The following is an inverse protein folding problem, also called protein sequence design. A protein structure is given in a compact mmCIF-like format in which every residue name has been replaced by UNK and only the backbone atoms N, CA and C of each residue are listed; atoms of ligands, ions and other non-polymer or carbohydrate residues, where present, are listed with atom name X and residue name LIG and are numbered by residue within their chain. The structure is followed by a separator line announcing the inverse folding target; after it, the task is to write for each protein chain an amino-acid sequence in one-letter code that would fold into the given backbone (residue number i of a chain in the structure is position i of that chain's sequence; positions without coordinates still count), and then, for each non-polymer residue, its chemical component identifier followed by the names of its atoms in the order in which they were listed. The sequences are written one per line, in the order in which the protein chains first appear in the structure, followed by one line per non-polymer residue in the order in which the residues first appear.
data_IF_584658986484
#
_entry.id   IF_584658986484
#
_cell.length_a   1.000
_cell.length_b   1.000
_cell.length_c   1.000
_cell.angle_alpha   90.00
_cell.angle_beta   90.00
_cell.angle_gamma   90.00
#
_symmetry.space_group_name_H-M   'P 1'
#
loop_
_entity.id
_entity.type
_entity.pdbx_description
1 polymer ?
#
# COMPACT_ATOMS: atom_id res chain seq x y z
N UNK A 1 0.51 6.28 -17.64
CA UNK A 1 1.89 5.87 -17.10
C UNK A 1 1.29 5.96 -16.15
N UNK A 2 1.42 3.94 -15.74
CA UNK A 2 0.32 4.36 -14.18
C UNK A 2 1.13 4.20 -13.23
N UNK A 3 0.10 5.10 -12.19
CA UNK A 3 1.04 5.60 -11.10
C UNK A 3 0.99 4.53 -9.97
N UNK A 4 1.60 3.61 -9.61
CA UNK A 4 2.04 2.48 -8.74
C UNK A 4 2.82 2.81 -7.92
N UNK A 5 3.12 3.81 -7.76
CA UNK A 5 3.77 4.37 -5.95
C UNK A 5 2.49 4.76 -4.80
N UNK A 6 3.16 3.99 -4.00
CA UNK A 6 2.68 4.73 -2.48
C UNK A 6 3.77 4.96 -1.83
N UNK A 7 4.09 6.74 -1.22
CA UNK A 7 5.21 7.02 -0.89
C UNK A 7 4.42 6.86 0.88
N UNK A 8 5.44 6.78 1.53
CA UNK A 8 4.96 7.08 3.13
C UNK A 8 6.38 7.51 3.85
N UNK A 9 5.96 8.85 4.39
CA UNK A 9 6.82 9.87 5.76
C UNK A 9 6.39 9.05 7.00
N UNK A 10 7.04 7.89 7.31
CA UNK A 10 7.19 7.28 8.67
C UNK A 10 8.09 6.99 9.58
N UNK A 11 7.81 6.38 10.71
CA UNK A 11 9.26 5.99 11.36
C UNK A 11 9.56 4.53 10.86
N UNK A 12 10.98 4.20 10.70
CA UNK A 12 11.69 2.92 10.11
C UNK A 12 10.78 1.76 11.08
N UNK A 13 9.50 1.02 11.18
CA UNK A 13 9.18 0.57 12.19
C UNK A 13 8.52 -1.00 11.45
N UNK A 14 8.64 -1.83 12.70
CA UNK A 14 8.09 -3.16 12.27
C UNK A 14 6.68 -3.31 11.41
N UNK A 15 5.66 -2.37 11.59
CA UNK A 15 4.58 -1.45 10.58
C UNK A 15 4.64 -2.11 9.20
N UNK A 16 6.04 -1.61 8.73
CA UNK A 16 6.13 -1.27 7.41
C UNK A 16 5.75 -2.67 6.41
N UNK A 17 6.30 -3.61 7.22
CA UNK A 17 5.79 -4.94 6.68
C UNK A 17 4.50 -5.29 6.12
N UNK A 18 3.19 -4.87 6.88
CA UNK A 18 2.00 -5.21 6.88
C UNK A 18 1.49 -4.30 5.61
N UNK A 19 2.08 -3.21 6.06
CA UNK A 19 1.93 -1.91 4.95
C UNK A 19 2.51 -2.57 3.36
N UNK A 20 3.94 -2.75 3.42
CA UNK A 20 4.38 -3.03 2.46
C UNK A 20 3.88 -4.46 1.56
N UNK A 21 3.47 -5.50 2.27
CA UNK A 21 2.98 -7.18 1.68
C UNK A 21 1.35 -6.19 1.01
N UNK A 22 0.52 -5.22 2.03
CA UNK A 22 -1.17 -5.02 1.35
C UNK A 22 -0.87 -4.13 -0.18
N UNK A 23 0.45 -3.51 0.28
CA UNK A 23 0.32 -2.39 -1.25
C UNK A 23 1.38 -3.51 -2.56
N UNK A 24 1.78 -4.24 -2.46
CA UNK A 24 2.26 -5.29 -3.36
C UNK A 24 1.16 -6.09 -3.59
N UNK A 25 0.19 -6.78 -2.88
CA UNK A 25 -0.91 -7.98 -3.04
C UNK A 25 -1.66 -6.68 -3.76
N UNK A 26 -1.76 -5.78 -4.19
CA UNK A 26 -2.37 -4.71 -4.75
C UNK A 26 -2.39 -4.00 -5.90
N UNK A 27 -1.17 -4.83 -6.66
CA UNK A 27 -0.35 -4.16 -7.64
C UNK A 27 0.50 -2.80 -7.43
N UNK A 28 0.38 -1.79 -6.22
CA UNK A 28 1.61 -1.31 -6.13
C UNK A 28 2.69 -1.05 -5.48
N UNK A 29 3.85 -0.27 -5.68
CA UNK A 29 4.97 -0.30 -5.03
C UNK A 29 5.02 0.24 -3.71
N UNK A 30 5.93 -0.01 -2.50
CA UNK A 30 6.03 1.04 -1.78
C UNK A 30 7.23 1.95 -1.33
N UNK A 31 7.04 3.16 -0.87
CA UNK A 31 8.59 3.44 -0.57
C UNK A 31 8.09 4.16 0.83
N UNK A 32 9.19 3.81 1.68
CA UNK A 32 9.13 4.29 2.92
C UNK A 32 9.85 5.20 2.86
N UNK A 33 10.27 6.87 3.71
CA UNK A 33 10.99 7.56 3.63
C UNK A 33 10.80 8.17 5.45
N UNK A 34 12.08 8.57 6.28
CA UNK A 34 11.59 8.87 7.41
C UNK A 34 12.23 10.29 7.15
N UNK A 35 12.07 11.14 6.27
CA UNK A 35 12.40 12.91 6.13
C UNK A 35 11.61 13.62 5.24
N UNK A 36 11.21 14.57 5.56
CA UNK A 36 10.59 15.80 4.73
C UNK A 36 11.30 16.00 3.28
N UNK A 37 13.14 15.62 3.58
CA UNK A 37 13.97 15.89 2.04
C UNK A 37 13.67 15.08 1.55
N UNK A 38 14.00 13.77 2.10
CA UNK A 38 13.61 12.45 1.22
C UNK A 38 12.67 12.40 0.44
N UNK A 39 11.13 12.62 1.31
CA UNK A 39 9.65 12.78 0.63
C UNK A 39 9.88 13.66 -0.50
N UNK A 40 9.91 14.93 0.11
CA UNK A 40 9.97 16.51 -1.42
C UNK A 40 10.73 15.45 -2.46
N UNK A 41 12.27 14.93 -2.54
CA UNK A 41 13.28 14.78 -2.97
C UNK A 41 12.23 13.14 -4.11
N UNK A 42 11.35 12.47 -3.08
CA UNK A 42 10.70 11.67 -4.18
C UNK A 42 9.53 12.08 -4.75
N UNK A 43 8.67 13.37 -4.37
CA UNK A 43 7.77 13.71 -4.86
C UNK A 43 7.87 14.21 -6.32
N UNK A 44 9.44 15.30 -5.81
CA UNK A 44 9.94 15.89 -7.50
C UNK A 44 10.09 14.87 -8.75
N UNK A 45 10.68 13.79 -8.02
CA UNK A 45 11.00 12.71 -9.38
C UNK A 45 9.92 11.58 -9.87
N UNK A 46 8.76 11.15 -9.09
CA UNK A 46 8.06 10.12 -9.10
C UNK A 46 6.95 11.24 -8.92
N UNK A 47 5.53 10.37 -9.28
CA UNK A 47 3.86 11.12 -9.14
C UNK A 47 3.37 9.64 -8.57
N UNK A 48 3.35 9.64 -7.25
CA UNK A 48 2.59 8.63 -6.64
C UNK A 48 1.36 8.65 -6.82
N UNK A 49 0.56 7.70 -6.49
CA UNK A 49 -0.92 7.75 -6.53
C UNK A 49 -1.44 7.70 -4.97
N UNK A 50 -0.61 8.16 -3.65
CA UNK A 50 -0.94 7.77 -2.74
C UNK A 50 0.47 8.47 -1.60
N UNK A 51 0.31 9.26 -0.79
CA UNK A 51 1.11 9.66 -0.07
C UNK A 51 0.63 9.67 1.28
N UNK A 52 1.11 9.24 2.06
CA UNK A 52 1.19 9.18 3.71
C UNK A 52 1.64 9.69 4.16
N UNK A 53 1.73 10.67 5.10
CA UNK A 53 2.85 11.42 5.83
C UNK A 53 2.02 11.26 7.62
N UNK A 54 2.91 10.95 8.41
CA UNK A 54 3.04 10.77 9.95
C UNK A 54 3.32 12.19 10.49
N UNK A 55 2.65 13.34 10.69
CA UNK A 55 2.70 14.22 11.57
C UNK A 55 3.86 14.45 12.36
N UNK A 56 3.97 13.11 13.03
CA UNK A 56 4.81 13.14 14.00
C UNK A 56 6.27 13.63 14.00
N UNK A 57 6.38 13.31 13.08
CA UNK A 57 7.87 13.73 12.43
C UNK A 57 8.40 14.94 11.66
N UNK A 58 8.05 15.11 12.37
CA UNK A 58 8.04 17.19 11.89
C UNK A 58 8.30 17.50 10.37
N UNK A 59 6.59 17.31 9.41
CA UNK A 59 6.61 17.33 8.34
C UNK A 59 7.48 18.35 7.31
N UNK A 60 7.49 19.41 8.37
CA UNK A 60 7.78 21.11 7.76
C UNK A 60 6.83 21.62 7.62
N UNK A 61 6.91 22.52 6.27
CA UNK A 61 6.27 23.10 5.39
C UNK A 61 5.41 21.86 4.34
N UNK A 62 3.52 21.87 5.34
CA UNK A 62 2.95 21.10 4.49
C UNK A 62 2.21 21.18 3.13
N UNK A 63 2.42 22.53 2.45
CA UNK A 63 2.29 23.54 1.44
C UNK A 63 3.02 22.84 1.10
N UNK A 64 4.55 22.81 0.80
CA UNK A 64 5.35 21.86 -0.19
C UNK A 64 5.13 20.90 -0.77
N UNK A 65 4.96 19.54 0.10
CA UNK A 65 4.25 18.50 0.39
C UNK A 65 3.09 18.61 -0.89
N UNK A 66 1.97 19.13 -0.35
CA UNK A 66 0.59 19.13 -0.78
C UNK A 66 0.97 20.12 -2.43
N UNK A 67 1.79 20.94 -2.42
CA UNK A 67 2.29 21.25 -3.72
C UNK A 67 2.63 20.30 -5.03
N UNK A 68 3.89 19.49 -4.58
CA UNK A 68 4.51 18.73 -5.22
C UNK A 68 3.81 17.20 -5.59
N UNK A 69 2.82 16.98 -4.78
CA UNK A 69 1.97 15.65 -4.47
C UNK A 69 0.31 15.93 -4.96
N UNK A 70 0.15 17.12 -6.02
CA UNK A 70 -0.95 17.70 -6.46
C UNK A 70 -1.62 16.66 -6.79
N UNK A 71 -1.02 15.47 -8.05
CA UNK A 71 -1.52 14.63 -8.30
C UNK A 71 -2.49 13.16 -7.83
N UNK A 72 -1.80 12.79 -6.16
CA UNK A 72 -1.65 12.16 -5.42
C UNK A 72 -2.38 11.99 -4.50
N UNK A 73 -3.15 11.36 -4.08
CA UNK A 73 -3.73 11.44 -2.83
C UNK A 73 -3.33 11.53 -1.71
N UNK A 74 -3.28 12.35 -0.33
CA UNK A 74 -2.67 12.75 0.74
C UNK A 74 -3.04 12.24 1.39
N UNK A 75 -2.85 11.27 2.44
CA UNK A 75 -3.50 11.20 3.94
C UNK A 75 -2.87 11.53 4.88
N UNK A 76 -3.08 12.10 5.95
CA UNK A 76 -2.18 12.72 6.93
C UNK A 76 -2.80 11.93 8.35
N UNK A 77 -1.28 11.74 9.75
CA UNK A 77 -2.11 10.52 10.77
C UNK A 77 -0.74 11.28 12.12
N UNK A 78 -1.55 11.90 12.87
CA UNK A 78 -0.84 12.37 14.17
C UNK A 78 -1.36 11.43 15.24
N UNK A 79 -0.91 12.27 16.13
CA UNK A 79 -1.50 11.20 17.60
C UNK A 79 -2.96 12.16 18.05
N UNK A 80 -3.56 11.29 18.67
CA UNK A 80 -5.19 11.89 18.60
C UNK A 80 -5.46 13.36 19.56
N UNK A 81 -4.45 13.74 20.29
CA UNK A 81 -4.47 14.79 20.72
C UNK A 81 -4.22 15.96 20.66
N UNK A 82 -3.21 15.85 18.82
CA UNK A 82 -2.52 16.86 18.62
C UNK A 82 -3.22 17.35 17.15
N UNK A 83 -4.58 18.06 17.98
CA UNK A 83 -5.23 18.71 16.82
C UNK A 83 -4.70 19.78 16.62
N UNK A 84 -4.10 20.20 16.78
CA UNK A 84 -3.01 21.56 15.41
C UNK A 84 -2.42 20.94 14.64
N UNK A 85 -1.53 19.79 14.87
CA UNK A 85 -1.33 19.15 13.56
C UNK A 85 -2.55 18.58 12.49
N UNK A 86 -3.55 18.19 13.29
CA UNK A 86 -4.75 18.02 12.46
C UNK A 86 -5.12 18.77 11.78
N UNK A 87 -5.17 19.94 12.45
CA UNK A 87 -5.42 21.16 11.64
C UNK A 87 -4.93 21.59 10.23
N UNK A 88 -3.98 21.90 10.82
CA UNK A 88 -2.61 21.81 10.21
C UNK A 88 -2.88 21.82 8.42
N UNK A 89 -2.64 19.76 8.58
CA UNK A 89 -3.35 18.96 7.41
C UNK A 89 -4.26 19.10 6.84
N UNK A 90 -4.84 19.74 7.34
CA UNK A 90 -6.63 19.69 6.57
C UNK A 90 -6.45 21.43 6.13
N UNK A 91 -5.67 22.11 6.35
CA UNK A 91 -5.70 23.17 6.01
C UNK A 91 -5.09 23.83 4.71
N UNK A 92 -3.57 23.00 4.89
CA UNK A 92 -2.68 22.32 3.39
C UNK A 92 -3.52 22.09 2.42
N UNK A 93 -4.53 20.88 2.38
CA UNK A 93 -4.90 20.06 1.67
C UNK A 93 -5.19 19.00 1.21
N UNK A 94 -5.08 18.15 3.18
CA UNK A 94 -4.76 16.97 2.89
C UNK A 94 -6.27 16.03 2.68
N UNK A 95 -6.32 15.34 1.97
CA UNK A 95 -7.55 14.95 1.28
C UNK A 95 -8.37 13.92 2.70
N UNK A 96 -7.32 13.18 3.49
CA UNK A 96 -7.76 12.34 4.70
C UNK A 96 -6.84 12.68 5.35
N UNK A 97 -7.79 13.08 7.24
CA UNK A 97 -6.60 13.38 8.32
C UNK A 97 -7.08 12.55 9.23
N UNK A 98 -6.38 11.83 9.75
CA UNK A 98 -6.65 10.81 10.93
C UNK A 98 -6.02 10.68 12.32
N UNK A 99 -6.31 10.19 13.47
CA UNK A 99 -5.42 9.61 14.43
C UNK A 99 -4.48 8.53 14.07
N UNK A 100 -2.76 8.66 14.39
CA UNK A 100 -2.06 7.33 13.90
C UNK A 100 -2.56 5.59 14.86
N UNK A 101 -3.03 5.67 15.34
CA UNK A 101 -3.82 4.60 15.98
C UNK A 101 -4.86 3.83 14.38
N UNK A 102 -5.85 4.80 14.11
CA UNK A 102 -6.45 4.54 13.52
C UNK A 102 -6.11 4.16 11.97
N UNK A 103 -4.95 5.17 11.64
CA UNK A 103 -4.47 4.60 10.62
C UNK A 103 -3.85 3.43 10.20
N UNK A 104 -3.00 3.11 11.57
CA UNK A 104 -2.42 1.80 11.86
C UNK A 104 -3.48 0.46 11.82
N UNK A 105 -4.50 0.73 12.21
CA UNK A 105 -5.56 -0.63 12.62
C UNK A 105 -6.09 -0.71 11.70
N UNK A 106 -6.25 0.50 10.44
CA UNK A 106 -7.12 0.47 9.15
C UNK A 106 -6.35 0.76 7.66
N UNK A 107 -5.07 0.32 7.68
CA UNK A 107 -4.20 0.50 6.42
C UNK A 107 -4.79 -0.24 5.42
N UNK A 108 -5.28 -1.30 5.49
CA UNK A 108 -5.87 -1.91 4.26
C UNK A 108 -7.01 -1.59 4.12
N UNK A 109 -7.53 -0.97 4.40
CA UNK A 109 -9.01 -0.49 3.95
C UNK A 109 -8.89 1.53 3.76
N UNK A 110 -8.05 1.58 4.40
CA UNK A 110 -7.26 3.09 3.62
C UNK A 110 -7.06 3.00 2.45
N UNK A 111 -6.19 2.17 2.51
CA UNK A 111 -4.83 1.87 1.05
C UNK A 111 -6.56 1.48 0.51
N UNK A 112 -7.53 0.48 0.52
CA UNK A 112 -8.12 0.70 -0.32
C UNK A 112 -9.08 1.31 -1.39
N UNK A 113 -9.57 2.37 -0.34
CA UNK A 113 -10.19 3.54 -0.37
C UNK A 113 -9.77 5.18 -1.08
N UNK A 114 -8.33 4.81 -1.13
CA UNK A 114 -7.26 6.07 -1.47
C UNK A 114 -6.92 5.51 -2.55
N UNK A 115 -7.03 4.24 -3.09
CA UNK A 115 -5.99 3.35 -4.15
C UNK A 115 -6.93 3.18 -5.35
N UNK A 116 -7.32 3.25 -6.81
CA UNK A 116 -7.74 2.80 -7.26
C UNK A 116 -7.23 1.48 -7.20
N UNK A 117 -8.23 0.22 -7.17
CA UNK A 117 -7.93 -0.95 -6.89
C UNK A 117 -7.62 -1.53 -8.59
N UNK A 118 -6.70 -1.60 -8.65
CA UNK A 118 -6.22 -2.46 -10.46
C UNK A 118 -6.70 -3.70 -9.75
N UNK A 119 -7.49 -4.53 -10.02
CA UNK A 119 -7.78 -5.94 -10.23
C UNK A 119 -6.51 -6.74 -10.75
N UNK A 120 -5.41 -7.19 -9.91
CA UNK A 120 -4.86 -7.84 -10.55
C UNK A 120 -5.14 -9.00 -11.35
N UNK A 121 -4.66 -9.99 -12.68
CA UNK A 121 -5.14 -11.33 -13.21
C UNK A 121 -5.42 -11.69 -12.41
N UNK A 122 -6.70 -12.49 -11.84
CA UNK A 122 -6.85 -13.73 -11.05
C UNK A 122 -5.71 -14.32 -11.18
N UNK A 123 -4.54 -15.16 -10.61
CA UNK A 123 -3.88 -15.87 -10.02
C UNK A 123 -4.60 -17.10 -10.53
N UNK A 124 -4.20 -17.59 -11.99
CA UNK A 124 -4.65 -18.70 -12.36
C UNK A 124 -4.50 -19.56 -11.48
N UNK A 125 -5.42 -20.21 -10.34
CA UNK A 125 -5.34 -21.25 -9.51
C UNK A 125 -4.65 -22.67 -10.36
N UNK A 126 -3.94 -23.13 -10.16
CA UNK A 126 -2.42 -24.15 -10.65
C UNK A 126 -4.04 -24.56 -11.91
N UNK A 127 -3.44 -24.71 -13.10
CA UNK A 127 -4.51 -25.50 -13.67
C UNK A 127 -4.41 -27.06 -13.12
N UNK A 128 -5.93 -27.33 -13.26
CA UNK A 128 -5.89 -28.64 -12.93
C UNK A 128 -5.75 -29.29 -14.01
N UNK A 129 -4.27 -30.41 -13.55
CA UNK A 129 -3.55 -30.78 -14.42
C UNK A 129 -4.70 -31.90 -14.50
N UNK A 130 -5.04 -32.01 -15.93
CA UNK A 130 -5.81 -32.84 -16.64
C UNK A 130 -5.64 -34.16 -16.32
N UNK A 131 -6.47 -34.75 -15.76
CA UNK A 131 -6.31 -36.39 -15.18
C UNK A 131 -7.07 -37.24 -16.56
N UNK A 132 -6.42 -37.18 -17.35
CA UNK A 132 -6.50 -38.26 -18.20
C UNK A 132 -6.93 -39.30 -17.11
N UNK A 133 -8.14 -40.04 -18.07
CA UNK A 133 -8.51 -40.98 -17.26
C UNK A 133 -7.30 -42.34 -17.46
N UNK A 134 -6.96 -42.66 -16.95
CA UNK A 134 -5.38 -44.20 -17.13
C UNK A 134 -6.34 -44.59 -16.42
N UNK A 135 -7.25 -45.32 -17.17
CA UNK A 135 -7.32 -46.98 -17.35
C UNK A 135 -6.36 -47.65 -16.59
N UNK A 136 -6.71 -48.73 -15.40
CA UNK A 136 -6.35 -49.37 -14.67
C UNK A 136 -6.03 -50.82 -15.56
N UNK A 137 -5.20 -50.53 -16.21
CA UNK A 137 -5.22 -52.45 -17.20
C UNK A 137 -4.52 -52.96 -15.85
N UNK A 138 -5.29 -54.33 -16.68
CA UNK A 138 -5.27 -55.74 -16.64
C UNK A 138 -3.87 -55.90 -15.90
N UNK A 139 -3.82 -56.57 -14.81
CA UNK A 139 -2.51 -57.18 -14.69
C UNK A 139 -3.29 -58.21 -13.18
N UNK A 140 -4.23 -59.54 -14.03
CA UNK A 140 -4.93 -60.19 -13.30
C UNK A 140 -3.98 -61.08 -13.48
N UNK A 141 -3.06 -62.26 -12.75
CA UNK A 141 -2.19 -62.98 -13.07
C UNK A 141 -3.29 -64.34 -13.26
N UNK A 142 -3.18 -65.13 -13.86
CA UNK A 142 -3.87 -66.39 -14.17
C UNK A 142 -2.87 -67.67 -14.63
N UNK A 143 -2.46 -68.66 -14.48
CA UNK A 143 -2.40 -69.90 -13.48
C UNK A 143 -1.46 -70.89 -13.40
N UNK A 144 -0.19 -71.11 -12.45
CA UNK A 144 0.17 -72.48 -13.03
C UNK A 144 0.10 -72.96 -11.22
N UNK A 145 -0.50 -74.21 -10.75
CA UNK A 145 -0.46 -75.65 -11.39
C UNK A 145 -1.86 -76.34 -10.61
#
# INVERSE_FOLDING_TARGET
MQHRLVVALAPNTYFGCKVVNFVHQIGYEYKQVETRAALVETLRSTTPALVCVDLSLDPGNLLEITGQAAEARLVAYAPPGDITAHQAARAAGFHEVMPNIQFHREVPRILRRNLPVETLPKVQSPTQRTGEAMSWRRFLPRPRR
#
